data_IF_295888490210
#
_entry.id   IF_295888490210
#
_cell.length_a   1.000
_cell.length_b   1.000
_cell.length_c   1.000
_cell.angle_alpha   90.00
_cell.angle_beta   90.00
_cell.angle_gamma   90.00
#
_symmetry.space_group_name_H-M   'P 1'
#
loop_
_entity.id
_entity.type
_entity.pdbx_description
1 polymer ?
#
# COMPACT_ATOMS: atom_id res chain seq x y z
N UNK A 1 9.18 26.40 -3.54
CA UNK A 1 8.12 25.05 -3.41
C UNK A 1 7.08 24.82 -4.80
N UNK A 2 7.48 24.09 -5.56
CA UNK A 2 6.25 23.55 -6.67
C UNK A 2 5.19 22.80 -5.79
N UNK A 3 4.05 23.29 -5.49
CA UNK A 3 2.76 22.35 -5.38
C UNK A 3 2.98 21.43 -6.45
N UNK A 4 2.93 20.02 -6.25
CA UNK A 4 2.54 18.95 -6.93
C UNK A 4 0.89 18.96 -7.32
N UNK A 5 0.89 19.64 -8.36
CA UNK A 5 -0.36 19.71 -9.09
C UNK A 5 -1.22 18.53 -9.39
N UNK A 6 -1.54 17.44 -8.92
CA UNK A 6 -1.53 16.43 -9.28
C UNK A 6 -2.97 16.57 -9.99
N UNK A 7 -2.32 16.27 -11.75
CA UNK A 7 -3.57 17.17 -12.46
C UNK A 7 -3.83 15.24 -13.62
N UNK A 8 -2.92 14.65 -13.41
CA UNK A 8 -3.38 12.59 -14.04
C UNK A 8 -2.54 11.93 -12.99
N UNK A 9 -3.63 10.71 -12.88
CA UNK A 9 -2.57 9.56 -12.29
C UNK A 9 -1.46 9.26 -12.47
N UNK A 10 -0.64 9.91 -13.45
CA UNK A 10 0.96 9.42 -13.11
C UNK A 10 1.63 10.43 -12.07
N UNK A 11 1.00 12.23 -12.08
CA UNK A 11 1.50 12.55 -10.83
C UNK A 11 0.98 12.05 -10.18
N UNK A 12 0.74 11.36 -9.49
CA UNK A 12 -0.16 10.66 -8.06
C UNK A 12 1.22 9.77 -7.83
N UNK A 13 1.79 8.44 -9.65
CA UNK A 13 2.51 7.54 -9.46
C UNK A 13 3.72 8.46 -8.30
N UNK A 14 3.98 9.40 -9.62
CA UNK A 14 5.44 10.55 -9.15
C UNK A 14 5.43 10.76 -7.49
N UNK A 15 4.64 11.30 -6.97
CA UNK A 15 3.99 11.29 -5.83
C UNK A 15 4.52 10.22 -4.73
N UNK A 16 3.71 9.14 -5.50
CA UNK A 16 4.29 7.51 -4.27
C UNK A 16 5.38 7.22 -4.41
N UNK A 17 6.58 7.43 -5.83
CA UNK A 17 7.87 7.46 -5.68
C UNK A 17 8.42 8.03 -4.68
N UNK A 18 8.20 9.23 -4.73
CA UNK A 18 8.50 10.10 -3.59
C UNK A 18 8.78 9.94 -2.36
N UNK A 19 7.25 9.56 -2.03
CA UNK A 19 6.91 9.08 -0.32
C UNK A 19 8.03 7.97 -0.44
N UNK A 20 7.86 6.87 -1.52
CA UNK A 20 9.26 5.78 -1.30
C UNK A 20 10.42 5.60 -0.94
N UNK A 21 10.88 6.90 -1.78
CA UNK A 21 12.64 7.14 -1.56
C UNK A 21 12.42 7.46 0.09
N UNK A 22 11.89 8.55 0.86
CA UNK A 22 11.51 9.02 2.10
C UNK A 22 11.86 7.93 2.89
N UNK A 23 10.69 7.08 2.79
CA UNK A 23 10.57 5.75 3.68
C UNK A 23 11.82 5.28 3.38
N UNK A 24 12.55 4.91 2.33
CA UNK A 24 13.26 4.53 2.31
C UNK A 24 14.68 4.41 3.20
N UNK A 25 14.98 6.17 3.08
CA UNK A 25 15.91 6.59 3.64
C UNK A 25 16.09 6.87 5.21
N UNK A 26 14.91 7.05 5.23
CA UNK A 26 14.50 7.57 7.15
C UNK A 26 14.04 5.92 7.86
N UNK A 27 14.73 4.83 7.60
CA UNK A 27 14.37 3.76 8.41
C UNK A 27 14.37 3.66 9.59
N UNK A 28 15.02 4.50 10.48
CA UNK A 28 15.16 4.98 11.90
C UNK A 28 14.30 5.94 12.21
N UNK A 29 13.40 6.62 12.06
CA UNK A 29 12.40 8.29 12.39
C UNK A 29 11.04 7.94 11.99
N UNK A 30 10.50 7.92 13.47
CA UNK A 30 8.84 8.24 13.55
C UNK A 30 8.23 8.88 12.48
N UNK A 31 9.15 10.25 11.89
CA UNK A 31 8.39 10.55 10.44
C UNK A 31 8.30 9.60 9.68
N UNK A 32 8.98 8.47 9.46
CA UNK A 32 8.21 7.78 8.37
C UNK A 32 7.36 6.90 8.29
N UNK A 33 6.67 6.27 9.00
CA UNK A 33 5.40 5.87 9.76
C UNK A 33 4.02 7.12 8.69
N UNK A 34 4.33 8.66 8.74
CA UNK A 34 3.49 9.30 8.17
C UNK A 34 3.41 8.16 6.56
N UNK A 35 4.84 8.63 5.85
CA UNK A 35 5.48 8.47 4.52
C UNK A 35 4.67 7.02 4.31
N UNK A 36 4.77 6.28 4.76
CA UNK A 36 4.07 4.92 4.55
C UNK A 36 2.46 4.29 5.13
N UNK A 37 1.78 5.36 5.70
CA UNK A 37 0.45 6.13 5.51
C UNK A 37 -0.18 6.78 4.47
N UNK A 38 0.93 8.08 3.80
CA UNK A 38 1.32 8.59 2.73
C UNK A 38 0.87 7.63 1.20
N UNK A 39 1.89 6.66 1.59
CA UNK A 39 2.29 5.75 0.24
C UNK A 39 0.91 4.92 -0.16
N UNK A 40 0.25 4.06 1.30
CA UNK A 40 -0.79 3.40 1.34
C UNK A 40 -2.16 3.73 0.87
N UNK A 41 -2.59 5.28 0.88
CA UNK A 41 -3.59 6.24 0.91
C UNK A 41 -3.23 6.34 -1.15
N UNK A 42 -1.98 7.07 -1.17
CA UNK A 42 -2.01 7.00 -2.71
C UNK A 42 -2.03 5.77 -3.14
N UNK A 43 -1.54 4.60 -3.29
CA UNK A 43 -1.50 3.85 -4.20
C UNK A 43 -2.97 3.12 -4.22
N UNK A 44 -3.23 3.61 -3.27
CA UNK A 44 -5.24 2.88 -3.35
C UNK A 44 -6.05 4.44 -4.16
N UNK A 45 -5.55 5.43 -4.10
CA UNK A 45 -6.29 6.20 -5.10
C UNK A 45 -5.45 5.77 -6.29
N UNK A 46 -4.58 5.96 -6.73
CA UNK A 46 -3.58 5.58 -8.31
C UNK A 46 -4.73 4.98 -8.92
N UNK A 47 -5.21 3.18 -8.16
CA UNK A 47 -6.22 2.17 -8.31
C UNK A 47 -7.07 3.02 -9.28
N UNK A 48 -8.00 3.56 -8.28
CA UNK A 48 -9.37 4.40 -8.54
C UNK A 48 -9.23 5.86 -9.34
N UNK A 49 -7.87 6.23 -9.65
CA UNK A 49 -7.72 7.00 -10.89
C UNK A 49 -7.59 7.07 -12.13
N UNK A 50 -6.36 6.06 -12.05
CA UNK A 50 -5.93 5.23 -13.50
C UNK A 50 -7.18 4.56 -13.95
N UNK A 51 -8.04 3.83 -13.00
CA UNK A 51 -9.11 3.38 -13.63
C UNK A 51 -10.22 4.16 -14.20
N UNK A 52 -10.19 5.63 -13.86
CA UNK A 52 -11.29 6.01 -13.97
C UNK A 52 -10.48 7.40 -15.53
N UNK A 53 -9.63 7.54 -15.82
CA UNK A 53 -8.72 8.04 -16.40
C UNK A 53 -8.56 7.28 -18.05
N UNK A 54 -8.83 6.18 -17.73
CA UNK A 54 -8.41 5.24 -18.97
C UNK A 54 -9.61 5.22 -19.87
N UNK A 55 -9.26 4.72 -20.99
CA UNK A 55 -10.08 4.48 -21.78
C UNK A 55 -10.74 3.03 -21.53
N UNK A 56 -11.96 2.56 -22.49
CA UNK A 56 -11.89 0.74 -21.87
C UNK A 56 -10.95 -0.07 -22.05
N UNK A 57 -9.78 0.09 -22.88
CA UNK A 57 -8.88 -1.32 -22.62
C UNK A 57 -8.14 -0.82 -21.70
N UNK A 58 -7.55 0.39 -21.45
CA UNK A 58 -6.65 0.51 -20.36
C UNK A 58 -7.13 0.57 -19.28
N UNK A 59 -8.50 0.66 -18.68
CA UNK A 59 -9.33 -0.08 -17.85
C UNK A 59 -9.65 -1.83 -17.64
N UNK A 60 -10.01 -2.19 -18.48
CA UNK A 60 -9.71 -3.74 -18.71
C UNK A 60 -8.39 -4.07 -18.19
N UNK A 61 -7.18 -3.60 -18.90
CA UNK A 61 -6.26 -3.94 -18.25
C UNK A 61 -5.58 -3.44 -16.85
N UNK A 62 -5.75 -2.42 -16.37
CA UNK A 62 -5.74 -1.78 -15.22
C UNK A 62 -5.97 -2.81 -14.13
N UNK A 63 -8.25 -2.68 -14.37
CA UNK A 63 -8.32 -4.19 -13.83
C UNK A 63 -8.08 -5.50 -13.43
N UNK A 64 -7.08 -6.08 -14.69
CA UNK A 64 -6.75 -7.47 -15.08
C UNK A 64 -5.40 -7.75 -13.88
N UNK A 65 -4.70 -6.45 -14.11
CA UNK A 65 -3.53 -6.29 -12.92
C UNK A 65 -3.34 -5.60 -11.70
N UNK A 66 -4.49 -5.31 -11.32
CA UNK A 66 -5.07 -4.83 -9.65
C UNK A 66 -6.24 -4.64 -9.43
N UNK A 67 -6.84 -5.63 -9.76
CA UNK A 67 -8.07 -6.01 -8.91
C UNK A 67 -7.88 -6.42 -7.94
N UNK A 68 -8.83 -5.16 -6.88
CA UNK A 68 -8.68 -5.94 -5.05
C UNK A 68 -9.71 -6.00 -4.63
N UNK A 69 -10.96 -6.57 -5.34
CA UNK A 69 -11.69 -6.78 -5.41
C UNK A 69 -12.54 -8.71 -5.24
N UNK A 70 -12.51 -9.46 -4.29
CA UNK A 70 -13.01 -10.56 -3.79
C UNK A 70 -14.28 -10.61 -4.23
N UNK A 71 -15.27 -10.12 -4.08
CA UNK A 71 -16.90 -10.82 -4.29
C UNK A 71 -17.44 -9.28 -4.46
N UNK A 72 -17.57 -7.89 -4.13
CA UNK A 72 -18.10 -7.08 -4.57
C UNK A 72 -17.70 -5.85 -4.88
N UNK A 73 -17.79 -5.13 -6.18
CA UNK A 73 -17.36 -4.66 -7.04
C UNK A 73 -18.48 -2.89 -6.91
N UNK A 74 -17.73 -2.06 -6.68
CA UNK A 74 -18.50 -0.79 -6.97
C UNK A 74 -19.25 -1.06 -8.21
N UNK A 75 -20.17 -0.26 -8.45
CA UNK A 75 -20.99 -0.04 -10.07
C UNK A 75 -20.03 -0.03 -11.16
N UNK A 76 -19.11 0.82 -10.75
CA UNK A 76 -18.29 1.94 -11.89
C UNK A 76 -16.90 0.90 -12.44
N UNK A 77 -16.87 -0.26 -11.32
CA UNK A 77 -16.08 -1.79 -12.12
C UNK A 77 -16.94 -2.68 -12.71
N UNK A 78 -18.62 -2.44 -12.72
CA UNK A 78 -19.37 -4.15 -13.27
C UNK A 78 -19.25 -3.71 -14.77
N UNK A 79 -19.43 -2.88 -15.94
CA UNK A 79 -18.98 -2.72 -17.34
C UNK A 79 -17.79 -3.32 -17.53
N UNK A 80 -16.14 -3.26 -16.91
CA UNK A 80 -15.23 -3.99 -17.26
C UNK A 80 -15.65 -5.17 -16.89
N UNK A 81 -16.42 -5.69 -15.41
CA UNK A 81 -16.48 -7.68 -15.47
C UNK A 81 -16.92 -8.24 -16.12
N UNK A 82 -17.84 -7.72 -17.39
CA UNK A 82 -18.63 -8.01 -17.97
C UNK A 82 -17.58 -8.73 -19.66
N UNK A 83 -16.44 -8.11 -19.69
CA UNK A 83 -15.38 -8.54 -20.49
C UNK A 83 -14.56 -10.06 -20.34
N UNK A 84 -14.58 -10.18 -19.01
CA UNK A 84 -14.04 -10.99 -18.61
C UNK A 84 -14.98 -12.41 -18.65
N UNK A 85 -14.44 -13.18 -19.42
CA UNK A 85 -14.97 -14.33 -19.84
C UNK A 85 -15.21 -15.63 -18.27
N UNK A 86 -14.01 -15.40 -17.41
CA UNK A 86 -14.26 -16.08 -15.87
C UNK A 86 -13.85 -15.26 -14.97
N UNK A 87 -14.06 -14.71 -13.95
CA UNK A 87 -13.79 -14.23 -12.82
C UNK A 87 -12.42 -13.68 -12.25
N UNK A 88 -12.26 -12.50 -12.69
CA UNK A 88 -10.94 -11.65 -12.70
C UNK A 88 -9.86 -11.86 -11.70
N UNK A 89 -8.95 -13.10 -11.94
CA UNK A 89 -8.18 -12.93 -10.18
C UNK A 89 -7.95 -11.52 -9.38
N UNK A 90 -7.89 -12.01 -8.11
CA UNK A 90 -8.03 -10.91 -6.87
C UNK A 90 -6.32 -10.54 -6.77
N UNK A 91 -5.78 -9.28 -7.04
CA UNK A 91 -4.31 -8.98 -6.67
C UNK A 91 -4.24 -8.98 -5.24
N UNK A 92 -3.30 -10.26 -4.54
CA UNK A 92 -3.73 -9.67 -3.47
C UNK A 92 -2.81 -8.56 -2.35
N UNK A 93 -1.56 -8.07 -3.19
CA UNK A 93 -1.08 -6.69 -2.99
C UNK A 93 -1.57 -5.79 -2.84
N UNK A 94 -2.92 -5.38 -3.77
CA UNK A 94 -3.24 -4.04 -4.06
C UNK A 94 -4.60 -4.43 -3.08
N UNK A 95 -5.16 -5.65 -2.99
CA UNK A 95 -6.15 -5.43 -1.75
C UNK A 95 -6.13 -5.45 -0.36
N UNK A 96 -4.17 -5.61 0.01
CA UNK A 96 -4.12 -5.42 1.34
C UNK A 96 -3.90 -3.85 1.24
N UNK A 97 -3.41 -3.56 0.29
CA UNK A 97 -3.32 -1.40 -0.11
C UNK A 97 -4.50 -1.23 0.45
N UNK A 98 -5.62 -1.48 -0.05
CA UNK A 98 -6.83 -1.05 0.38
C UNK A 98 -7.47 -1.10 1.32
N UNK A 99 -7.53 -2.68 2.09
CA UNK A 99 -7.52 -3.09 3.25
C UNK A 99 -6.82 -1.91 4.53
N UNK A 100 -5.44 -1.82 3.72
CA UNK A 100 -4.76 -0.94 4.81
C UNK A 100 -5.05 0.62 5.14
N UNK A 101 -5.47 0.99 3.58
CA UNK A 101 -6.62 2.42 3.36
C UNK A 101 -7.94 2.75 4.05
N UNK A 102 -8.54 1.36 3.86
CA UNK A 102 -9.73 1.42 4.74
C UNK A 102 -9.60 1.03 6.46
N UNK A 103 -8.56 0.64 6.56
CA UNK A 103 -8.24 0.43 8.18
C UNK A 103 -7.94 1.85 8.56
N UNK A 104 -7.16 2.55 8.09
CA UNK A 104 -6.88 3.92 8.23
C UNK A 104 -8.26 4.98 8.37
N UNK A 105 -9.11 4.97 7.13
CA UNK A 105 -10.28 5.78 6.93
C UNK A 105 -11.27 5.46 7.97
N UNK A 106 -11.17 4.34 8.80
CA UNK A 106 -12.34 3.84 9.89
C UNK A 106 -12.19 3.58 10.68
N UNK A 107 -11.39 4.36 11.66
CA UNK A 107 -10.45 4.22 12.97
C UNK A 107 -11.54 4.79 13.96
N UNK A 108 -12.48 3.76 13.73
CA UNK A 108 -13.48 3.32 15.14
C UNK A 108 -12.49 2.52 15.92
N UNK A 109 -12.77 3.11 17.29
CA UNK A 109 -12.45 3.33 18.57
C UNK A 109 -13.15 2.08 18.44
N UNK A 110 -12.96 0.77 18.47
CA UNK A 110 -13.87 -0.27 18.66
C UNK A 110 -13.16 -0.94 19.99
N UNK A 111 -14.09 -1.05 21.00
CA UNK A 111 -14.39 -1.33 22.39
C UNK A 111 -13.56 -2.98 22.73
N UNK A 112 -13.44 -3.54 21.68
CA UNK A 112 -13.08 -4.84 21.72
C UNK A 112 -12.27 -5.46 20.65
N UNK A 113 -11.16 -5.01 20.58
CA UNK A 113 -9.72 -5.15 19.41
C UNK A 113 -9.58 -5.88 20.43
N UNK A 114 -10.20 -7.77 20.17
CA UNK A 114 -8.95 -8.75 20.19
C UNK A 114 -8.36 -8.67 18.44
N UNK A 115 -6.88 -8.47 18.71
CA UNK A 115 -6.00 -8.40 18.11
C UNK A 115 -6.45 -9.68 16.68
N UNK A 116 -7.34 -8.66 15.82
CA UNK A 116 -6.69 -9.68 14.00
C UNK A 116 -5.31 -9.44 14.04
N UNK A 117 -4.56 -10.63 13.60
CA UNK A 117 -2.56 -10.52 13.40
C UNK A 117 -2.48 -9.37 12.92
N UNK A 118 -2.21 -8.24 12.89
CA UNK A 118 -1.35 -7.19 12.50
C UNK A 118 -0.37 -7.64 13.84
N UNK A 119 1.06 -8.31 13.57
CA UNK A 119 2.01 -8.56 14.10
C UNK A 119 2.97 -7.20 13.90
N UNK A 120 3.30 -6.15 15.10
CA UNK A 120 4.25 -5.32 15.01
C UNK A 120 5.69 -6.15 15.28
N UNK A 121 6.41 -6.16 14.65
CA UNK A 121 7.62 -6.83 14.95
C UNK A 121 8.57 -5.65 15.50
N UNK A 122 8.94 -5.40 16.80
CA UNK A 122 9.50 -4.33 17.51
C UNK A 122 11.15 -4.80 16.99
N UNK A 123 12.08 -4.35 16.05
CA UNK A 123 13.33 -4.45 15.95
C UNK A 123 14.14 -3.56 16.56
N UNK A 124 15.41 -3.88 17.36
CA UNK A 124 15.92 -2.59 18.46
C UNK A 124 17.64 -3.79 18.82
N UNK A 125 18.14 -2.93 19.09
CA UNK A 125 19.62 -3.13 19.27
C UNK A 125 19.93 -3.04 21.22
N UNK A 126 20.19 -4.14 21.77
CA UNK A 126 20.42 -4.20 23.01
C UNK A 126 21.67 -3.52 23.32
N UNK A 127 21.71 -2.36 24.12
CA UNK A 127 22.90 -1.80 24.49
C UNK A 127 23.12 -1.83 25.87
N UNK A 128 23.98 -2.44 26.18
CA UNK A 128 24.64 -2.38 27.48
C UNK A 128 25.13 -1.26 28.38
N UNK A 129 24.22 -0.43 29.15
CA UNK A 129 25.02 1.16 29.87
C UNK A 129 25.32 0.73 30.64
N UNK A 130 25.74 -0.62 31.41
CA UNK A 130 26.86 -0.51 32.57
C UNK A 130 26.76 -2.33 32.29
N UNK A 131 28.18 -2.73 33.52
CA UNK A 131 27.95 -4.51 33.98
C UNK A 131 26.64 -4.28 34.67
N UNK A 132 25.82 -3.78 35.07
CA UNK A 132 24.81 -4.17 35.90
C UNK A 132 23.70 -3.76 35.60
N UNK A 133 23.42 -2.81 34.60
CA UNK A 133 22.05 -2.45 33.65
C UNK A 133 22.22 -2.89 32.18
N UNK A 134 21.32 -3.08 31.66
CA UNK A 134 20.97 -3.45 30.34
C UNK A 134 19.63 -2.78 29.92
N UNK A 135 19.95 -1.51 28.56
CA UNK A 135 18.83 -0.90 28.30
C UNK A 135 18.82 -1.08 27.05
N UNK A 136 17.55 -1.40 26.57
CA UNK A 136 17.13 -1.94 25.53
C UNK A 136 17.06 -0.60 24.29
N UNK A 137 17.09 -0.06 23.78
CA UNK A 137 16.82 0.86 22.69
C UNK A 137 15.89 0.19 21.79
N UNK A 138 14.74 0.53 21.36
CA UNK A 138 14.31 0.35 20.30
C UNK A 138 14.66 1.21 19.24
N UNK A 139 15.37 1.02 18.10
CA UNK A 139 16.04 1.72 17.20
C UNK A 139 14.51 2.00 15.80
N UNK A 140 13.89 1.03 15.43
CA UNK A 140 13.13 0.84 14.48
C UNK A 140 11.94 0.00 14.48
N UNK A 141 10.83 0.51 14.05
CA UNK A 141 9.25 -0.91 14.06
C UNK A 141 9.60 -1.27 12.69
N UNK A 142 9.13 -2.90 12.62
CA UNK A 142 9.01 -3.28 11.15
C UNK A 142 7.39 -3.53 11.08
N UNK A 143 6.69 -3.20 10.42
CA UNK A 143 5.32 -3.70 10.01
C UNK A 143 5.06 -4.95 9.71
N UNK A 144 4.28 -5.85 9.78
CA UNK A 144 4.04 -7.04 8.95
C UNK A 144 3.07 -7.07 8.73
N UNK A 145 2.58 -7.73 7.08
CA UNK A 145 0.97 -7.83 6.57
C UNK A 145 0.87 -9.51 6.47
N UNK A 146 -0.16 -10.27 6.38
CA UNK A 146 -0.48 -11.30 6.42
C UNK A 146 -1.02 -11.49 4.34
N UNK A 147 -0.16 -11.97 3.84
CA UNK A 147 -0.50 -11.96 2.65
C UNK A 147 -0.27 -13.29 2.13
N UNK A 148 -1.51 -13.84 2.17
CA UNK A 148 -1.69 -15.32 1.50
C UNK A 148 -1.11 -16.47 2.30
N UNK A 149 -0.99 -16.20 3.13
CA UNK A 149 -0.49 -17.25 4.85
C UNK A 149 0.86 -16.79 5.10
N UNK A 150 1.86 -15.37 4.15
CA UNK A 150 2.54 -15.35 4.03
C UNK A 150 3.08 -14.13 5.15
N UNK A 151 4.18 -14.00 6.14
CA UNK A 151 3.84 -12.32 6.41
C UNK A 151 5.04 -11.47 5.68
N UNK A 152 4.33 -10.24 5.30
CA UNK A 152 5.32 -9.76 4.51
C UNK A 152 5.66 -8.03 5.22
N UNK A 153 6.44 -7.70 4.77
CA UNK A 153 6.67 -6.24 5.15
C UNK A 153 6.20 -5.29 4.56
N UNK A 154 5.97 -4.02 5.49
CA UNK A 154 4.98 -3.18 4.63
C UNK A 154 5.56 -2.31 3.81
N UNK A 155 7.46 -2.08 4.07
CA UNK A 155 7.94 -1.43 2.85
C UNK A 155 8.18 -2.22 1.97
N UNK A 156 8.13 -3.70 1.46
CA UNK A 156 8.13 -4.29 1.02
C UNK A 156 7.28 -4.61 -0.47
N UNK A 157 5.88 -4.84 0.72
CA UNK A 157 4.50 -4.48 -0.19
C UNK A 157 4.33 -3.01 -1.07
N UNK A 158 4.98 -1.67 -0.45
CA UNK A 158 5.30 -0.65 -0.74
C UNK A 158 6.00 -1.10 -2.40
N UNK A 159 7.31 -1.31 -2.10
CA UNK A 159 8.05 -1.26 -3.08
C UNK A 159 7.55 -2.07 -4.24
N UNK A 160 7.29 -3.34 -4.59
CA UNK A 160 6.60 -4.23 -5.08
C UNK A 160 5.46 -3.08 -5.86
N UNK A 161 4.57 -2.40 -5.02
CA UNK A 161 3.11 -1.97 -5.35
C UNK A 161 3.82 -0.70 -6.62
N UNK A 162 4.57 0.10 -6.54
CA UNK A 162 4.86 1.34 -6.92
C UNK A 162 5.77 1.16 -8.57
N UNK A 163 6.78 -0.66 -8.10
CA UNK A 163 7.08 -0.96 -9.08
C UNK A 163 6.27 -1.72 -10.33
N UNK A 164 5.19 -2.51 -9.70
CA UNK A 164 4.55 -2.96 -10.53
C UNK A 164 3.17 -1.81 -11.48
N UNK A 165 3.29 -0.55 -10.40
CA UNK A 165 2.49 0.57 -11.42
C UNK A 165 3.98 0.93 -12.21
N UNK A 166 4.70 1.13 -12.29
CA UNK A 166 5.77 1.95 -13.39
C UNK A 166 5.57 0.84 -14.06
N UNK A 167 5.70 -0.24 -14.10
CA UNK A 167 5.56 -0.81 -15.50
C UNK A 167 4.37 -0.89 -15.98
N UNK A 168 3.23 -0.56 -15.41
CA UNK A 168 2.10 -0.55 -15.80
C UNK A 168 1.60 0.93 -17.12
N UNK A 169 2.38 1.22 -16.14
CA UNK A 169 2.61 2.91 -17.45
C UNK A 169 3.60 3.63 -18.16
N UNK A 170 4.56 2.66 -17.50
CA UNK A 170 5.81 2.43 -18.93
C UNK A 170 5.50 1.62 -20.40
N UNK A 171 4.23 0.35 -19.91
CA UNK A 171 3.94 -0.43 -20.83
C UNK A 171 3.16 -0.04 -22.08
N UNK A 172 2.69 1.10 -22.00
CA UNK A 172 2.09 1.81 -23.46
C UNK A 172 1.09 1.04 -23.92
N UNK A 173 0.08 0.54 -22.29
CA UNK A 173 -1.30 0.19 -23.01
C UNK A 173 -2.01 1.26 -22.91
#
# INVERSE_FOLDING_TARGET
>A
MSFLTLTESRDLLDKCKFELSLLTACKSNPECEYHAFNLVVGLNHLFEWAFKEGDFERKVSCFARFNPFQDEVSRDFKEVLSEFKEPCKVNPYQMTIRQLCNGAKHFKKKANYQSKRNVTAVMGSLHMGSEVAAMGAFSHYSYLVDIDGTDVEILELLKVQVEAWSDFFESNV
#
